data_IF_985160505337
#
_entry.id   IF_985160505337
#
_cell.length_a   1.000
_cell.length_b   1.000
_cell.length_c   1.000
_cell.angle_alpha   90.00
_cell.angle_beta   90.00
_cell.angle_gamma   90.00
#
_symmetry.space_group_name_H-M   'P 1'
#
loop_
_entity.id
_entity.type
_entity.pdbx_description
1 polymer ?
#
# COMPACT_ATOMS: atom_id res chain seq x y z
N UNK A 1 -4.62 -16.53 -21.58
CA UNK A 1 -4.98 -16.68 -23.36
C UNK A 1 -3.57 -16.75 -23.20
N UNK A 2 -3.76 -18.36 -23.75
CA UNK A 2 -2.47 -18.97 -24.85
C UNK A 2 -2.56 -19.28 -26.16
N UNK A 3 -1.41 -18.43 -26.19
CA UNK A 3 -0.82 -18.21 -28.01
C UNK A 3 0.02 -19.22 -28.19
N UNK A 4 -0.21 -19.98 -29.39
CA UNK A 4 0.78 -20.60 -29.86
C UNK A 4 1.36 -20.06 -31.38
N UNK A 5 2.88 -20.13 -30.98
CA UNK A 5 3.51 -19.72 -32.15
C UNK A 5 4.58 -20.99 -32.91
N UNK A 6 3.89 -21.19 -33.63
CA UNK A 6 4.08 -22.23 -34.58
C UNK A 6 5.45 -21.82 -35.09
N UNK A 7 6.83 -23.13 -34.92
CA UNK A 7 8.01 -22.54 -35.71
C UNK A 7 7.99 -21.94 -36.95
N UNK A 8 7.27 -22.23 -38.23
CA UNK A 8 7.24 -22.12 -39.25
C UNK A 8 6.88 -20.60 -39.64
N UNK A 9 5.80 -20.40 -38.55
CA UNK A 9 5.51 -18.90 -38.82
C UNK A 9 6.35 -18.31 -38.00
N UNK A 10 7.31 -17.95 -37.27
CA UNK A 10 8.24 -17.43 -36.11
C UNK A 10 9.43 -17.13 -37.23
N UNK A 11 10.18 -18.69 -37.92
CA UNK A 11 10.79 -18.00 -38.89
C UNK A 11 11.02 -17.41 -39.99
N UNK A 12 9.59 -16.89 -40.87
CA UNK A 12 8.57 -16.37 -41.96
C UNK A 12 8.93 -14.79 -41.67
N UNK A 13 9.03 -14.24 -43.05
CA UNK A 13 9.34 -12.91 -43.20
C UNK A 13 8.37 -12.41 -43.62
N UNK A 14 8.26 -10.91 -43.08
CA UNK A 14 6.87 -10.19 -43.96
C UNK A 14 6.61 -8.65 -43.61
N UNK A 15 6.06 -7.77 -44.16
CA UNK A 15 6.33 -6.52 -43.49
C UNK A 15 5.81 -6.28 -42.20
N UNK A 16 6.73 -5.81 -41.21
CA UNK A 16 6.14 -5.17 -39.98
C UNK A 16 5.13 -3.93 -40.43
N UNK A 17 4.14 -3.80 -39.65
CA UNK A 17 2.44 -2.92 -40.05
C UNK A 17 2.35 -2.56 -38.38
N UNK A 18 3.25 -2.62 -37.58
CA UNK A 18 3.39 -2.19 -36.01
C UNK A 18 2.41 -3.33 -35.14
N UNK A 19 2.35 -2.42 -33.86
CA UNK A 19 0.78 -3.08 -33.40
C UNK A 19 -0.36 -1.94 -33.59
N UNK A 20 -1.53 -2.58 -34.12
CA UNK A 20 -2.81 -1.81 -34.45
C UNK A 20 -3.10 -1.97 -32.88
N UNK A 21 -3.50 -0.55 -32.18
CA UNK A 21 -4.01 -0.40 -31.06
C UNK A 21 -5.12 -1.27 -30.37
N UNK A 22 -5.09 -2.09 -29.97
CA UNK A 22 -6.31 -3.34 -29.53
C UNK A 22 -6.82 -2.75 -28.28
N UNK A 23 -8.25 -2.74 -29.09
CA UNK A 23 -9.63 -1.66 -28.26
C UNK A 23 -10.35 -2.92 -27.62
N UNK A 24 -10.07 -2.87 -25.95
CA UNK A 24 -10.93 -4.40 -25.87
C UNK A 24 -11.96 -3.51 -25.19
N UNK A 25 -13.57 -4.20 -25.80
CA UNK A 25 -14.56 -3.24 -25.21
C UNK A 25 -15.32 -3.80 -23.99
N UNK A 26 -14.69 -4.84 -23.41
CA UNK A 26 -14.82 -5.50 -21.99
C UNK A 26 -14.13 -4.91 -20.99
N UNK A 27 -12.58 -3.94 -21.70
CA UNK A 27 -11.93 -3.15 -20.59
C UNK A 27 -12.52 -1.50 -20.19
N UNK A 28 -13.27 -1.83 -19.23
CA UNK A 28 -13.83 -0.66 -18.46
C UNK A 28 -13.16 -0.58 -17.25
N UNK A 29 -12.14 -0.14 -16.61
CA UNK A 29 -11.66 -0.05 -15.30
C UNK A 29 -12.17 1.49 -14.88
N UNK A 30 -13.40 1.09 -14.13
CA UNK A 30 -13.98 1.78 -12.85
C UNK A 30 -12.63 2.91 -12.19
N UNK A 31 -12.64 4.13 -12.72
CA UNK A 31 -11.17 5.18 -11.99
C UNK A 31 -11.87 5.61 -10.62
N UNK A 32 -13.53 5.79 -10.88
CA UNK A 32 -13.55 7.10 -9.63
C UNK A 32 -14.53 6.09 -8.13
N UNK A 33 -13.75 6.02 -7.35
CA UNK A 33 -14.29 5.39 -6.59
C UNK A 33 -15.94 6.11 -5.85
N UNK A 34 -16.18 4.74 -5.07
CA UNK A 34 -17.94 5.46 -4.41
C UNK A 34 -17.85 6.26 -3.34
N UNK A 35 -18.53 7.22 -3.78
CA UNK A 35 -18.12 8.72 -2.38
C UNK A 35 -18.90 8.26 -1.27
N UNK A 36 -19.43 7.38 -1.18
CA UNK A 36 -20.10 6.98 0.08
C UNK A 36 -19.57 6.20 0.63
N UNK A 37 -18.64 5.19 0.39
CA UNK A 37 -17.51 4.25 0.49
C UNK A 37 -16.38 4.93 1.58
N UNK A 38 -15.98 6.00 0.28
CA UNK A 38 -15.28 7.01 0.63
C UNK A 38 -15.57 7.84 1.90
N UNK A 39 -16.78 7.98 1.81
CA UNK A 39 -16.95 9.17 3.73
C UNK A 39 -16.87 8.63 4.71
N UNK A 40 -17.55 7.21 4.50
CA UNK A 40 -17.40 5.68 5.61
C UNK A 40 -15.92 5.67 5.93
N UNK A 41 -15.06 5.29 4.61
CA UNK A 41 -13.57 5.32 5.33
C UNK A 41 -12.63 6.25 5.49
N UNK A 42 -13.33 7.35 5.52
CA UNK A 42 -12.82 8.69 6.44
C UNK A 42 -13.31 9.24 7.54
N UNK A 43 -14.33 8.57 7.85
CA UNK A 43 -15.32 8.27 9.45
C UNK A 43 -14.14 7.07 10.15
N UNK A 44 -14.21 5.85 9.66
CA UNK A 44 -13.58 4.95 10.33
C UNK A 44 -11.61 5.13 10.78
N UNK A 45 -11.56 5.96 9.53
CA UNK A 45 -9.65 6.52 9.81
C UNK A 45 -9.97 7.47 11.00
N UNK A 46 -11.19 8.74 11.18
CA UNK A 46 -10.60 9.67 11.90
C UNK A 46 -11.36 8.65 13.26
N UNK A 47 -11.84 7.69 13.37
CA UNK A 47 -11.82 7.17 14.56
C UNK A 47 -11.11 5.78 15.26
N UNK A 48 -10.09 5.88 14.43
CA UNK A 48 -9.09 4.73 14.54
C UNK A 48 -8.16 5.46 16.03
N UNK A 49 -7.64 4.66 16.34
CA UNK A 49 -6.84 4.67 17.38
C UNK A 49 -5.36 4.30 16.95
N UNK A 50 -5.28 3.23 16.39
CA UNK A 50 -4.29 2.92 15.77
C UNK A 50 -4.11 2.70 13.79
N UNK A 51 -4.01 3.71 13.24
CA UNK A 51 -4.49 3.52 12.11
C UNK A 51 -2.84 3.24 11.50
N UNK A 52 -2.81 2.70 10.72
CA UNK A 52 -1.74 1.74 9.50
C UNK A 52 -2.34 2.34 8.17
N UNK A 53 -0.78 3.09 7.48
CA UNK A 53 -1.45 3.18 5.70
C UNK A 53 -0.37 2.32 5.59
N UNK A 54 -0.90 1.40 4.67
CA UNK A 54 -0.45 0.14 4.08
C UNK A 54 -0.27 0.31 2.15
N UNK A 55 0.94 1.02 1.97
CA UNK A 55 1.20 1.01 0.03
C UNK A 55 1.63 -0.02 -0.59
N UNK A 56 0.73 -0.05 -1.89
CA UNK A 56 1.39 -0.99 -2.88
C UNK A 56 2.04 -0.16 -4.34
N UNK A 57 1.84 -1.13 -5.09
CA UNK A 57 2.16 -0.49 -6.59
C UNK A 57 1.30 0.23 -7.33
N UNK A 58 -0.01 0.16 -6.90
CA UNK A 58 -1.42 0.68 -7.42
C UNK A 58 -0.76 2.10 -7.07
N UNK A 59 0.05 2.75 -6.26
CA UNK A 59 0.00 4.15 -6.06
C UNK A 59 1.17 4.61 -7.01
N UNK A 60 2.22 3.81 -7.66
CA UNK A 60 2.93 3.73 -8.57
C UNK A 60 2.91 4.27 -9.70
N UNK A 61 1.82 2.88 -10.01
CA UNK A 61 1.16 2.77 -11.43
C UNK A 61 0.14 3.96 -11.76
N UNK A 62 -0.84 4.67 -10.73
CA UNK A 62 -1.57 5.48 -10.34
C UNK A 62 -0.63 7.08 -11.07
N UNK A 63 0.90 6.82 -10.53
CA UNK A 63 1.92 7.98 -11.34
C UNK A 63 2.13 9.26 -10.06
N UNK A 64 2.31 9.74 -10.43
CA UNK A 64 3.19 11.02 -9.18
C UNK A 64 2.54 11.89 -8.61
N UNK A 65 1.59 12.03 -9.01
CA UNK A 65 0.01 12.74 -8.49
C UNK A 65 -0.37 12.32 -7.27
N UNK A 66 -0.76 10.68 -7.03
CA UNK A 66 -0.86 9.83 -6.33
C UNK A 66 -0.07 9.76 -5.09
N UNK A 67 1.01 9.67 -5.79
CA UNK A 67 2.37 9.99 -4.59
C UNK A 67 2.43 11.46 -3.50
N UNK A 68 2.14 12.27 -4.05
CA UNK A 68 2.09 13.41 -3.58
C UNK A 68 0.90 13.50 -2.79
N UNK A 69 -0.53 12.85 -3.20
CA UNK A 69 -1.62 13.16 -2.55
C UNK A 69 -1.42 12.17 -1.19
N UNK A 70 -1.06 10.97 -1.55
CA UNK A 70 -0.83 9.76 -0.43
C UNK A 70 0.31 10.37 0.72
N UNK A 71 1.03 11.10 0.29
CA UNK A 71 1.92 12.24 1.67
C UNK A 71 1.31 12.98 2.22
N UNK A 72 0.47 13.51 1.26
CA UNK A 72 -0.55 14.83 2.25
C UNK A 72 -0.93 14.31 3.01
N UNK A 73 -2.22 13.07 2.70
CA UNK A 73 -2.90 12.49 3.41
C UNK A 73 -2.72 11.40 4.76
N UNK A 74 -1.10 11.00 4.52
CA UNK A 74 -0.68 10.65 5.53
C UNK A 74 0.00 11.55 6.79
N UNK A 75 0.67 12.63 6.23
CA UNK A 75 0.92 14.06 7.26
C UNK A 75 -0.51 14.53 7.63
N UNK A 76 -1.35 14.56 7.02
CA UNK A 76 -2.86 15.01 7.70
C UNK A 76 -3.16 14.86 8.68
N UNK A 77 -3.00 13.11 8.50
CA UNK A 77 -3.86 12.00 9.61
C UNK A 77 -2.65 12.13 10.58
N UNK A 78 -1.22 12.23 10.18
CA UNK A 78 -0.08 11.96 11.26
C UNK A 78 -0.34 10.35 11.50
N UNK A 79 -0.63 9.34 10.93
CA UNK A 79 -0.06 8.38 10.90
C UNK A 79 0.67 7.68 10.40
N UNK A 80 0.84 6.84 10.99
CA UNK A 80 2.58 5.77 10.17
C UNK A 80 2.19 5.09 9.18
N UNK A 81 2.94 5.17 8.04
CA UNK A 81 3.01 4.65 6.69
C UNK A 81 4.05 3.09 6.61
N UNK A 82 3.43 2.15 6.30
CA UNK A 82 4.51 1.08 5.72
C UNK A 82 4.08 0.62 4.47
N UNK A 83 5.13 0.06 3.47
CA UNK A 83 5.15 -0.64 1.87
C UNK A 83 4.93 -1.69 1.52
N UNK A 84 4.28 -2.38 0.54
CA UNK A 84 4.92 -3.86 -0.04
C UNK A 84 6.26 -3.14 -0.53
N UNK A 85 7.34 -4.26 -1.53
CA UNK A 85 8.04 -3.80 -2.24
C UNK A 85 7.63 -3.10 -3.26
N UNK A 86 6.65 -3.79 -4.33
CA UNK A 86 6.32 -2.96 -5.16
C UNK A 86 6.06 -1.55 -5.03
N UNK A 87 5.93 -0.72 -3.81
CA UNK A 87 5.02 -0.02 -3.35
C UNK A 87 6.48 1.08 -2.96
N UNK A 88 7.19 0.27 -2.95
CA UNK A 88 8.68 1.41 -2.50
C UNK A 88 8.87 2.82 -3.31
N UNK A 89 9.15 3.52 -3.01
CA UNK A 89 9.20 5.27 -3.88
C UNK A 89 7.65 5.93 -3.86
N UNK A 90 6.82 4.91 -3.56
CA UNK A 90 5.51 5.69 -3.51
C UNK A 90 5.36 7.01 -1.91
N UNK A 91 6.41 6.79 -1.22
CA UNK A 91 6.49 7.46 -0.05
C UNK A 91 7.87 7.48 0.35
N UNK A 92 8.40 8.97 0.86
CA UNK A 92 9.53 9.09 1.02
C UNK A 92 10.27 8.43 2.10
N UNK A 93 11.02 7.44 1.62
CA UNK A 93 11.94 6.48 3.16
C UNK A 93 12.68 7.27 4.33
N UNK A 94 13.03 8.64 3.67
CA UNK A 94 13.42 9.65 5.09
C UNK A 94 12.44 10.57 5.71
N UNK A 95 10.75 10.14 5.87
CA UNK A 95 9.79 10.87 6.43
C UNK A 95 10.10 10.23 7.62
N UNK A 96 9.74 10.31 8.64
CA UNK A 96 9.86 10.18 9.95
C UNK A 96 7.99 8.62 10.00
N UNK A 97 7.45 9.18 9.55
CA UNK A 97 6.29 8.20 9.37
C UNK A 97 6.30 6.97 8.33
N UNK A 98 7.51 7.23 7.71
CA UNK A 98 7.82 5.27 7.32
C UNK A 98 8.42 4.51 7.81
N UNK A 99 7.28 3.40 7.89
CA UNK A 99 8.11 2.19 8.77
C UNK A 99 9.08 1.20 8.21
N UNK A 100 9.08 1.61 7.03
CA UNK A 100 10.28 0.85 5.88
C UNK A 100 8.89 -0.40 5.14
N UNK A 101 9.38 -1.53 4.64
CA UNK A 101 8.96 -2.28 4.01
C UNK A 101 7.88 -3.39 5.06
N UNK A 102 6.97 -3.75 4.17
CA UNK A 102 6.32 -4.94 5.64
C UNK A 102 6.60 -6.14 5.20
N UNK A 103 6.70 -7.38 5.43
CA UNK A 103 5.84 -8.57 4.83
C UNK A 103 7.53 -9.20 5.61
N UNK A 104 7.57 -10.95 4.37
CA UNK A 104 8.71 -11.97 5.04
C UNK A 104 9.64 -11.31 4.94
N UNK A 105 10.45 -10.20 4.61
CA UNK A 105 11.90 -9.82 4.71
C UNK A 105 11.52 -8.27 4.65
N UNK A 106 10.47 -7.83 5.48
CA UNK A 106 9.96 -6.55 6.02
C UNK A 106 11.12 -5.63 7.15
N UNK A 107 10.61 -4.72 7.82
CA UNK A 107 11.18 -4.32 9.30
C UNK A 107 10.83 -4.54 9.73
N UNK A 108 11.13 -4.65 11.26
CA UNK A 108 10.20 -5.46 12.68
C UNK A 108 8.90 -4.61 12.95
N UNK A 109 9.49 -3.17 13.59
CA UNK A 109 8.08 -2.06 13.38
C UNK A 109 6.96 -2.17 12.48
N UNK A 110 7.57 -2.12 11.08
CA UNK A 110 6.30 -2.51 10.23
C UNK A 110 5.97 -3.55 10.13
N UNK A 111 5.93 -4.97 10.17
CA UNK A 111 5.16 -5.75 10.64
C UNK A 111 4.42 -6.01 12.06
N UNK A 112 4.94 -5.73 12.62
CA UNK A 112 4.33 -5.08 13.80
C UNK A 112 2.65 -4.07 13.86
N UNK A 113 3.26 -3.18 13.58
CA UNK A 113 2.61 -2.55 13.11
C UNK A 113 0.75 -2.70 12.42
N UNK A 114 1.81 -3.75 11.20
CA UNK A 114 0.14 -4.12 10.63
C UNK A 114 -0.22 -5.35 11.71
N UNK A 115 0.16 -6.13 12.22
CA UNK A 115 -0.43 -6.73 12.99
C UNK A 115 -1.58 -6.49 14.67
N UNK A 116 -0.93 -5.00 14.65
CA UNK A 116 -1.56 -4.19 15.97
C UNK A 116 -2.15 -3.12 15.39
N UNK A 117 -2.36 -2.98 14.23
CA UNK A 117 -3.27 -1.82 13.90
C UNK A 117 -4.71 -2.01 14.23
N UNK A 118 -5.27 -1.16 14.48
CA UNK A 118 -7.32 -1.76 14.54
C UNK A 118 -7.91 -0.93 13.08
N UNK A 119 -7.29 -0.07 12.48
CA UNK A 119 -8.01 0.56 10.89
C UNK A 119 -6.43 0.12 10.32
N UNK A 120 -6.47 -0.67 9.01
CA UNK A 120 -5.62 -0.64 7.72
C UNK A 120 -6.16 0.32 6.71
N UNK A 121 -5.49 1.18 6.56
CA UNK A 121 -5.54 1.75 5.26
C UNK A 121 -4.63 1.03 3.61
N UNK A 122 -4.92 0.45 3.08
CA UNK A 122 -4.31 -0.63 2.34
C UNK A 122 -5.10 0.57 0.86
N UNK A 123 -3.50 1.09 0.01
CA UNK A 123 -3.51 1.63 -0.85
C UNK A 123 -3.01 1.01 -1.73
N UNK A 124 -3.97 0.44 -2.76
CA UNK A 124 -3.33 0.07 -4.64
C UNK A 124 -1.93 -1.13 -3.97
N UNK A 125 -2.36 -2.12 -3.07
CA UNK A 125 -1.94 -3.60 -2.89
C UNK A 125 -2.77 -4.57 -2.75
N UNK A 126 -2.08 -5.93 -2.65
CA UNK A 126 -3.22 -7.02 -3.21
C UNK A 126 -3.56 -7.80 -1.93
N UNK A 127 -2.71 -7.57 -0.94
CA UNK A 127 -2.83 -8.95 0.82
C UNK A 127 -2.28 -10.00 -0.11
N UNK A 128 -1.04 -9.76 -0.71
CA UNK A 128 0.10 -11.11 -1.06
C UNK A 128 0.01 -12.02 0.37
N UNK A 129 0.90 -13.51 -0.18
CA UNK A 129 1.03 -14.21 0.35
C UNK A 129 2.36 -13.47 1.36
N UNK A 130 3.19 -13.05 0.77
CA UNK A 130 4.73 -12.44 1.12
C UNK A 130 4.77 -11.17 2.09
N UNK A 131 3.40 -10.90 2.48
CA UNK A 131 3.02 -10.02 3.32
C UNK A 131 2.10 -10.46 4.07
N UNK A 132 0.83 -11.20 4.10
CA UNK A 132 0.16 -11.91 5.22
C UNK A 132 0.33 -12.81 5.44
N UNK A 133 1.98 -13.79 5.07
CA UNK A 133 1.59 -14.97 5.91
C UNK A 133 0.37 -15.90 6.10
N UNK A 134 0.04 -16.43 7.74
CA UNK A 134 -0.76 -17.24 7.86
C UNK A 134 -2.52 -16.19 7.48
N UNK A 135 -3.02 -16.55 6.83
CA UNK A 135 -4.56 -15.35 6.71
C UNK A 135 -5.35 -15.89 7.98
N UNK A 136 -5.22 -16.74 8.40
CA UNK A 136 -6.42 -16.73 9.84
C UNK A 136 -5.84 -16.29 10.93
N UNK A 137 -4.48 -15.40 10.82
CA UNK A 137 -3.35 -15.11 11.66
C UNK A 137 -3.87 -13.10 11.58
N UNK A 138 -3.59 -13.12 9.75
CA UNK A 138 -3.30 -11.65 9.61
C UNK A 138 -4.67 -10.82 10.20
N UNK A 139 -3.41 -9.95 11.02
CA UNK A 139 -4.86 -8.46 11.72
C UNK A 139 -5.44 -8.79 12.04
N UNK A 140 -6.33 -9.60 13.00
CA UNK A 140 -7.40 -9.93 12.98
C UNK A 140 -8.28 -9.01 13.64
N UNK A 141 -7.75 -8.19 14.58
CA UNK A 141 -8.36 -7.06 15.33
C UNK A 141 -8.22 -5.30 14.29
N UNK A 142 -7.98 -5.65 13.13
CA UNK A 142 -7.89 -4.60 11.75
C UNK A 142 -9.30 -4.61 11.29
N UNK A 143 -9.96 -3.82 11.02
CA UNK A 143 -10.80 -3.61 10.46
C UNK A 143 -10.04 -2.39 9.16
N UNK A 144 -10.23 -3.01 7.25
CA UNK A 144 -9.35 -3.45 6.54
C UNK A 144 -9.90 -2.34 5.64
N UNK A 145 -9.80 -0.96 5.50
CA UNK A 145 -9.86 -0.10 4.08
C UNK A 145 -8.85 -0.62 3.02
N UNK A 146 -10.01 -1.33 1.79
CA UNK A 146 -9.19 -1.58 0.40
C UNK A 146 -9.31 -0.75 -0.81
N UNK A 147 -8.22 -0.26 -1.01
CA UNK A 147 -8.58 0.95 -2.62
C UNK A 147 -7.43 0.55 -3.35
N UNK A 148 -8.46 -0.32 -4.70
CA UNK A 148 -7.39 -1.07 -5.81
C UNK A 148 -8.69 -0.67 -6.95
N UNK A 149 -8.02 -0.19 -8.24
CA UNK A 149 -8.70 -0.19 -9.70
C UNK A 149 -9.14 -2.03 -10.09
N UNK A 150 -8.94 -2.92 -10.02
CA UNK A 150 -8.82 -4.19 -9.80
C UNK A 150 -10.11 -4.73 -9.00
N UNK A 151 -11.35 -4.74 -9.56
CA UNK A 151 -12.14 -5.33 -8.48
C UNK A 151 -11.93 -6.81 -7.76
N UNK A 152 -11.11 -7.60 -8.96
CA UNK A 152 -11.08 -8.67 -8.21
C UNK A 152 -9.96 -9.06 -7.09
N UNK A 153 -9.53 -8.13 -7.01
CA UNK A 153 -7.91 -7.99 -6.02
C UNK A 153 -9.23 -8.15 -4.75
N UNK A 154 -10.19 -7.63 -4.73
CA UNK A 154 -10.98 -7.06 -3.90
C UNK A 154 -11.32 -8.34 -3.00
N UNK A 155 -11.31 -8.44 -1.72
CA UNK A 155 -11.42 -9.94 -0.94
C UNK A 155 -11.14 -11.11 -1.43
N UNK A 156 -10.04 -11.04 -2.15
CA UNK A 156 -9.41 -12.03 -2.52
C UNK A 156 -8.82 -13.15 -1.76
N UNK A 157 -7.33 -12.43 -0.95
CA UNK A 157 -6.40 -13.13 -0.21
C UNK A 157 -7.52 -12.94 1.25
N UNK A 158 -8.08 -11.80 1.74
CA UNK A 158 -7.62 -11.35 2.86
C UNK A 158 -9.58 -10.30 3.20
N UNK A 159 -10.72 -10.68 3.85
CA UNK A 159 -11.59 -9.93 4.09
C UNK A 159 -11.73 -8.89 4.08
N UNK A 160 -12.16 -7.68 3.48
CA UNK A 160 -12.07 -6.32 3.61
C UNK A 160 -13.19 -5.61 4.58
N UNK A 161 -13.26 -4.34 5.03
CA UNK A 161 -14.55 -3.87 5.81
C UNK A 161 -15.54 -2.93 4.60
N UNK A 162 -14.49 -2.01 3.93
CA UNK A 162 -14.73 -1.11 2.85
C UNK A 162 -14.14 -1.20 1.99
N UNK A 163 -14.54 -1.97 0.98
CA UNK A 163 -14.22 -1.36 0.05
C UNK A 163 -13.99 -0.50 -1.24
N UNK A 164 -13.07 -0.06 -1.91
CA UNK A 164 -13.01 0.79 -2.85
C UNK A 164 -12.48 0.92 -4.44
N UNK A 165 -13.06 0.74 -5.51
CA UNK A 165 -12.80 0.05 -6.23
C UNK A 165 -12.52 1.30 -7.15
N UNK A 166 -11.44 1.76 -7.79
CA UNK A 166 -11.16 3.04 -7.95
C UNK A 166 -9.46 3.51 -8.43
N UNK A 167 -8.84 4.10 -8.75
CA UNK A 167 -7.51 4.48 -9.53
C UNK A 167 -7.43 5.09 -7.93
N UNK A 168 -6.05 4.95 -7.72
CA UNK A 168 -5.48 5.30 -6.22
C UNK A 168 -5.54 7.33 -6.31
N UNK A 169 -5.31 7.89 -7.39
CA UNK A 169 -4.86 9.41 -7.48
C UNK A 169 -6.03 9.76 -7.31
N UNK A 170 -7.53 8.98 -7.71
CA UNK A 170 -8.91 9.80 -7.80
C UNK A 170 -9.17 9.48 -6.89
N UNK A 171 -9.20 7.80 -6.04
CA UNK A 171 -9.67 8.09 -4.65
C UNK A 171 -9.43 8.82 -3.07
N UNK A 172 -7.79 9.06 -3.43
CA UNK A 172 -6.78 9.82 -2.58
C UNK A 172 -7.16 11.42 -2.56
N UNK A 173 -7.67 11.72 -3.81
CA UNK A 173 -7.87 13.07 -4.09
C UNK A 173 -9.30 13.46 -2.99
N UNK A 174 -10.28 12.47 -3.86
CA UNK A 174 -11.78 12.28 -2.79
C UNK A 174 -11.81 12.24 -1.31
N UNK A 175 -10.82 11.56 -0.77
CA UNK A 175 -10.84 11.30 0.63
C UNK A 175 -10.20 12.08 1.50
N UNK A 176 -8.91 13.12 0.54
CA UNK A 176 -7.88 14.51 0.99
C UNK A 176 -9.83 15.28 1.00
N UNK A 177 -10.46 15.52 0.26
CA UNK A 177 -11.86 16.70 0.10
C UNK A 177 -12.19 16.11 1.67
N UNK A 178 -12.70 15.23 1.67
CA UNK A 178 -13.96 14.22 2.88
C UNK A 178 -13.11 14.74 3.94
N UNK A 179 -11.99 14.16 4.58
CA UNK A 179 -11.02 14.44 5.24
C UNK A 179 -10.84 16.11 6.13
N UNK A 180 -10.66 16.67 5.21
CA UNK A 180 -10.59 18.55 4.87
C UNK A 180 -11.67 19.06 5.82
N UNK A 181 -13.43 18.52 4.99
CA UNK A 181 -14.27 19.23 5.87
C UNK A 181 -14.73 18.63 6.46
N UNK A 182 -14.23 17.17 7.12
CA UNK A 182 -15.03 16.75 8.10
C UNK A 182 -13.95 17.54 9.61
N UNK A 183 -15.31 17.46 10.85
CA UNK A 183 -14.75 18.05 12.01
C UNK A 183 -13.88 17.14 12.96
N UNK A 184 -14.36 15.54 12.61
CA UNK A 184 -13.66 14.85 13.26
C UNK A 184 -12.16 14.38 12.96
N UNK A 185 -11.23 14.48 13.66
CA UNK A 185 -9.75 13.78 13.61
C UNK A 185 -9.38 12.71 14.24
N UNK A 186 -8.32 12.27 14.12
CA UNK A 186 -7.63 11.51 14.58
C UNK A 186 -7.51 12.17 16.40
N UNK A 187 -7.46 10.78 17.22
CA UNK A 187 -7.57 11.65 18.65
C UNK A 187 -5.50 11.47 18.85
N UNK A 188 -6.06 12.71 19.40
CA UNK A 188 -4.12 13.00 19.37
C UNK A 188 -3.68 12.16 20.17
N UNK A 189 -4.31 11.95 21.53
CA UNK A 189 -3.21 11.50 22.52
C UNK A 189 -3.40 9.85 22.46
N UNK A 190 -4.90 9.20 21.65
CA UNK A 190 -4.47 7.27 20.82
C UNK A 190 -3.24 7.85 19.88
N UNK A 191 -3.13 8.42 19.10
CA UNK A 191 -2.19 8.59 18.17
C UNK A 191 -0.71 8.77 18.51
N UNK A 192 -0.44 9.40 19.81
CA UNK A 192 0.65 9.46 20.51
C UNK A 192 0.97 8.22 20.92
N UNK A 193 0.18 8.06 21.64
CA UNK A 193 0.48 6.20 22.61
C UNK A 193 1.28 5.51 21.19
N UNK A 194 0.27 5.63 20.19
CA UNK A 194 0.49 4.49 18.97
C UNK A 194 1.98 4.91 18.66
N UNK A 195 2.91 6.01 18.41
CA UNK A 195 3.84 6.18 17.84
C UNK A 195 4.56 5.88 18.98
N UNK A 196 3.97 6.14 20.25
CA UNK A 196 5.58 5.94 21.19
C UNK A 196 5.11 4.00 21.68
N UNK A 197 4.32 3.75 21.28
CA UNK A 197 4.56 1.83 20.74
C UNK A 197 5.23 1.81 19.84
N UNK A 198 5.35 2.33 18.72
CA UNK A 198 5.51 1.90 17.45
C UNK A 198 7.71 2.73 17.63
N UNK A 199 7.94 3.80 18.40
CA UNK A 199 9.30 4.05 18.89
C UNK A 199 9.78 3.40 19.87
N UNK A 200 9.51 2.16 20.46
CA UNK A 200 9.80 1.11 21.06
C UNK A 200 10.64 0.04 20.30
N UNK A 201 9.38 -0.19 19.65
CA UNK A 201 10.08 -1.65 18.35
C UNK A 201 10.57 -0.80 17.35
N UNK A 202 11.04 0.05 17.41
CA UNK A 202 12.27 0.88 16.28
C UNK A 202 13.97 0.85 16.80
N UNK A 203 13.09 0.79 18.51
CA UNK A 203 14.78 0.55 19.23
C UNK A 203 15.60 -0.97 19.14
N UNK A 204 15.04 -1.50 18.57
CA UNK A 204 15.61 -3.19 18.62
C UNK A 204 16.36 -2.89 17.30
N UNK A 205 16.68 -1.55 16.40
CA UNK A 205 17.14 -1.90 14.95
C UNK A 205 17.36 -2.62 14.05
N UNK A 206 16.08 -3.36 13.52
CA UNK A 206 16.35 -4.75 12.72
C UNK A 206 17.05 -4.61 11.77
N UNK A 207 17.86 -3.60 11.15
CA UNK A 207 18.62 -3.48 10.00
C UNK A 207 19.72 -3.51 10.59
N UNK A 208 20.44 -3.45 11.66
CA UNK A 208 21.93 -3.03 12.21
C UNK A 208 22.82 -4.47 12.00
N UNK A 209 23.77 -4.34 12.00
CA UNK A 209 24.93 -5.85 11.58
C UNK A 209 26.17 -5.04 12.19
N UNK A 210 26.98 -6.48 12.43
CA UNK A 210 28.54 -6.34 12.87
C UNK A 210 29.16 -6.12 11.61
N UNK A 211 30.11 -4.95 11.41
CA UNK A 211 31.10 -5.28 10.37
C UNK A 211 31.69 -6.10 10.32
N UNK A 212 32.58 -6.69 9.36
CA UNK A 212 33.39 -7.27 9.33
C UNK A 212 35.09 -6.79 9.60
N UNK A 213 35.35 -7.93 9.75
CA UNK A 213 36.87 -6.97 9.68
C UNK A 213 37.40 -8.02 8.69
N UNK A 214 37.65 -8.34 8.07
CA UNK A 214 38.49 -9.06 7.16
C UNK A 214 37.35 -9.22 5.68
N UNK A 215 36.35 -8.95 5.61
CA UNK A 215 35.22 -9.26 4.57
C UNK A 215 34.39 -8.32 4.48
N UNK A 216 33.70 -7.47 3.29
CA UNK A 216 32.73 -6.69 3.55
C UNK A 216 31.43 -7.15 3.49
N UNK A 217 30.61 -6.79 4.30
CA UNK A 217 29.63 -7.84 4.13
C UNK A 217 28.35 -6.20 3.41
N UNK A 218 27.26 -7.57 2.67
CA UNK A 218 26.48 -6.75 1.82
C UNK A 218 25.69 -5.85 2.28
N UNK A 219 25.44 -5.63 3.40
CA UNK A 219 25.38 -4.42 4.48
C UNK A 219 26.22 -3.30 4.03
N UNK A 220 27.30 -3.10 4.23
CA UNK A 220 28.02 -2.28 4.42
C UNK A 220 28.20 -1.96 2.96
N UNK A 221 28.29 -2.40 1.74
CA UNK A 221 28.18 -2.44 0.25
C UNK A 221 27.10 -1.21 0.14
N UNK A 222 25.79 -1.47 0.73
CA UNK A 222 24.37 -0.87 0.54
C UNK A 222 24.25 0.47 1.21
N UNK A 223 25.50 0.66 2.01
CA UNK A 223 24.98 1.89 3.38
C UNK A 223 26.30 3.00 2.67
#
# INVERSE_FOLDING_TARGET
VVVDLPKDVMINTGPYVGPKRAQHSSYKPQVKGNLSSIKEAVELIASAKKPLFYSGGGVVNSGPGASTLLREFVRQTGAPITSTLMGLGAFPSTDESFLGMVGMHGNYEANLAMSECDVMICVGARFDDRVTGRLDAFAQKSKKIHIDIDPSSINKNVPVDIPIVGDVGHVLEDMLKVWKSTARKLDKKANASWWATIAKWRERDCLKYLPGKDIAKPQYVLE
#
